data_IF_970621327142
#
_entry.id   IF_970621327142
#
_cell.length_a   1.000
_cell.length_b   1.000
_cell.length_c   1.000
_cell.angle_alpha   90.00
_cell.angle_beta   90.00
_cell.angle_gamma   90.00
#
_symmetry.space_group_name_H-M   'P 1'
#
loop_
_entity.id
_entity.type
_entity.pdbx_description
1 polymer ?
#
# COMPACT_ATOMS: atom_id res chain seq x y z
N UNK A 1 1.55 -16.20 -20.72
CA UNK A 1 1.80 -14.99 -19.58
C UNK A 1 2.71 -15.51 -19.24
N UNK A 2 4.04 -14.78 -19.21
CA UNK A 2 5.37 -15.36 -17.92
C UNK A 2 5.13 -14.43 -16.63
N UNK A 3 5.26 -15.05 -16.00
CA UNK A 3 5.23 -14.08 -14.60
C UNK A 3 6.67 -13.83 -14.35
N UNK A 4 7.21 -11.96 -13.82
CA UNK A 4 8.57 -12.12 -14.12
C UNK A 4 8.54 -11.20 -12.65
N UNK A 5 9.70 -11.83 -11.70
CA UNK A 5 9.92 -11.33 -10.05
C UNK A 5 10.64 -9.92 -10.47
N UNK A 6 10.37 -9.23 -9.92
CA UNK A 6 10.80 -7.67 -9.83
C UNK A 6 11.50 -7.38 -8.04
N UNK A 7 12.88 -7.18 -7.78
CA UNK A 7 12.86 -6.85 -6.69
C UNK A 7 12.62 -5.58 -6.20
N UNK A 8 11.61 -5.56 -5.24
CA UNK A 8 10.71 -4.11 -4.88
C UNK A 8 12.16 -2.97 -3.49
N UNK A 9 13.19 -3.67 -4.05
CA UNK A 9 14.08 -2.82 -2.84
C UNK A 9 14.56 -1.46 -3.26
N UNK A 10 14.28 -0.84 -3.26
CA UNK A 10 14.48 1.02 -3.48
C UNK A 10 14.52 1.29 -2.51
N UNK A 11 15.63 2.52 -2.28
CA UNK A 11 15.60 3.86 -1.19
C UNK A 11 14.25 4.97 -1.18
N UNK A 12 14.14 5.19 0.18
CA UNK A 12 13.40 6.03 0.28
C UNK A 12 13.36 7.46 -0.51
N UNK A 13 14.21 7.84 -1.28
CA UNK A 13 14.73 9.05 -1.86
C UNK A 13 14.17 8.24 -3.50
N UNK A 14 14.54 7.50 -3.80
CA UNK A 14 14.05 6.89 -4.91
C UNK A 14 12.11 6.28 -5.13
N UNK A 15 11.76 5.83 -3.99
CA UNK A 15 10.48 5.52 -3.65
C UNK A 15 9.78 7.47 -4.01
N UNK A 16 10.52 8.37 -3.33
CA UNK A 16 10.11 9.62 -3.67
C UNK A 16 10.03 9.99 -5.03
N UNK A 17 11.21 10.13 -5.91
CA UNK A 17 11.24 10.57 -7.07
C UNK A 17 10.04 9.70 -7.79
N UNK A 18 9.62 7.88 -7.86
CA UNK A 18 8.93 7.52 -7.97
C UNK A 18 7.79 8.15 -8.15
N UNK A 19 7.09 8.46 -6.62
CA UNK A 19 5.59 9.23 -6.86
C UNK A 19 5.29 10.50 -6.89
N UNK A 20 6.53 11.15 -7.43
CA UNK A 20 6.58 12.56 -8.21
C UNK A 20 6.67 12.62 -9.80
N UNK A 21 6.79 11.55 -10.10
CA UNK A 21 6.90 11.36 -11.60
C UNK A 21 5.52 10.77 -11.88
N UNK A 22 4.91 10.11 -11.44
CA UNK A 22 3.26 9.99 -11.25
C UNK A 22 2.57 9.26 -12.63
N UNK A 23 3.83 8.50 -13.03
CA UNK A 23 2.91 7.28 -14.19
C UNK A 23 2.54 5.94 -12.81
N UNK A 24 1.18 5.36 -13.48
CA UNK A 24 0.95 4.31 -12.91
C UNK A 24 1.83 3.21 -12.26
N UNK A 25 2.47 2.72 -13.34
CA UNK A 25 3.56 1.70 -12.64
C UNK A 25 4.84 2.00 -12.30
N UNK A 26 4.88 3.43 -11.76
CA UNK A 26 6.18 4.17 -10.89
C UNK A 26 5.30 3.98 -9.77
N UNK A 27 4.39 4.62 -9.21
CA UNK A 27 3.72 4.82 -8.07
C UNK A 27 3.14 3.75 -7.35
N UNK A 28 3.13 2.58 -8.61
CA UNK A 28 2.67 0.85 -8.02
C UNK A 28 4.21 0.31 -7.25
N UNK A 29 5.43 0.58 -7.77
CA UNK A 29 6.56 0.48 -7.67
C UNK A 29 6.84 1.01 -6.22
N UNK A 30 6.84 2.34 -6.21
CA UNK A 30 6.93 3.17 -5.10
C UNK A 30 6.65 2.37 -3.51
N UNK A 31 5.05 2.21 -3.95
CA UNK A 31 3.93 1.84 -3.04
C UNK A 31 4.52 0.64 -2.43
N UNK A 32 4.31 -0.71 -3.54
CA UNK A 32 5.26 -2.07 -3.13
C UNK A 32 6.33 -1.87 -2.40
N UNK A 33 7.42 -0.98 -2.71
CA UNK A 33 8.67 -1.09 -1.76
C UNK A 33 8.64 -0.56 -0.23
N UNK A 34 7.91 0.78 -0.19
CA UNK A 34 7.19 1.24 1.26
C UNK A 34 6.59 0.48 1.79
N UNK A 35 6.08 -0.34 1.29
CA UNK A 35 5.25 -1.11 2.37
C UNK A 35 6.45 -2.56 2.80
N UNK A 36 7.56 -2.95 1.57
CA UNK A 36 8.10 -3.97 2.24
C UNK A 36 9.54 -3.39 3.04
N UNK A 37 10.28 -2.57 2.68
CA UNK A 37 11.67 -1.54 3.05
C UNK A 37 11.23 -0.37 3.89
N UNK A 38 10.24 0.14 3.84
CA UNK A 38 10.28 1.59 4.71
C UNK A 38 10.49 1.63 5.91
N UNK A 39 11.54 2.05 6.79
CA UNK A 39 11.65 2.27 7.96
C UNK A 39 10.82 2.97 9.29
N UNK A 40 10.58 4.39 8.08
CA UNK A 40 9.47 5.09 8.62
C UNK A 40 8.21 5.05 8.50
N UNK A 41 7.59 3.95 9.40
CA UNK A 41 6.80 3.69 9.64
C UNK A 41 5.21 4.87 9.32
N UNK A 42 5.04 5.92 9.81
CA UNK A 42 4.18 6.89 10.18
C UNK A 42 4.03 7.46 8.77
N UNK A 43 5.50 7.72 8.13
CA UNK A 43 5.52 8.14 7.20
C UNK A 43 5.22 7.20 5.81
N UNK A 44 5.19 6.38 5.68
CA UNK A 44 4.96 4.79 4.93
C UNK A 44 3.37 4.42 4.82
N UNK A 45 2.81 4.94 6.41
CA UNK A 45 1.30 4.56 6.43
C UNK A 45 0.82 6.13 5.56
N UNK A 46 1.10 7.17 6.20
CA UNK A 46 0.38 8.03 5.24
C UNK A 46 0.19 8.30 3.97
N UNK A 47 1.71 7.90 3.01
CA UNK A 47 1.58 7.51 1.96
C UNK A 47 0.86 6.93 1.54
N UNK A 48 0.53 5.76 2.05
CA UNK A 48 -0.59 4.33 1.16
C UNK A 48 -1.79 5.36 1.53
N UNK A 49 -2.15 5.51 2.63
CA UNK A 49 -3.60 6.45 2.96
C UNK A 49 -3.82 7.08 1.74
N UNK A 50 -3.39 8.38 1.33
CA UNK A 50 -3.33 9.48 0.55
C UNK A 50 -3.48 8.71 -1.03
N UNK A 51 -3.12 7.40 -1.07
CA UNK A 51 -3.21 6.65 -2.40
C UNK A 51 -4.29 6.15 -2.49
N UNK A 52 -5.00 5.32 -1.59
CA UNK A 52 -6.16 4.73 -1.16
C UNK A 52 -7.54 5.29 -2.58
N UNK A 53 -7.19 6.49 -2.15
CA UNK A 53 -8.34 7.22 -2.78
C UNK A 53 -7.78 7.89 -4.07
N UNK A 54 -6.70 7.10 -4.81
CA UNK A 54 -6.71 7.42 -5.86
C UNK A 54 -7.99 6.95 -7.25
N UNK A 55 -8.07 7.50 -8.22
CA UNK A 55 -8.94 6.70 -9.28
C UNK A 55 -8.35 5.57 -10.10
N UNK A 56 -6.97 5.56 -10.27
CA UNK A 56 -6.46 4.59 -10.35
C UNK A 56 -6.33 2.85 -9.77
N UNK A 57 -7.39 2.07 -10.29
CA UNK A 57 -7.25 0.86 -9.19
C UNK A 57 -6.00 0.05 -8.97
N UNK A 58 -5.01 -0.11 -9.76
CA UNK A 58 -4.03 -0.57 -9.71
C UNK A 58 -2.95 0.28 -8.63
N UNK A 59 -3.13 1.29 -8.65
CA UNK A 59 -2.57 2.15 -7.32
C UNK A 59 -2.99 1.78 -6.37
N UNK A 60 -4.42 1.77 -5.82
CA UNK A 60 -5.36 1.44 -4.65
C UNK A 60 -5.38 0.38 -4.09
N UNK A 61 -4.84 -0.94 -5.44
CA UNK A 61 -4.42 -1.96 -4.59
C UNK A 61 -3.07 -1.61 -3.94
N UNK A 62 -2.14 -1.58 -4.69
CA UNK A 62 -0.59 -1.26 -4.00
C UNK A 62 -0.42 -0.36 -3.13
N UNK A 63 -1.54 0.60 -2.66
CA UNK A 63 -1.36 0.78 -1.28
C UNK A 63 -1.99 0.45 -0.49
N UNK A 64 -3.28 -0.61 -0.67
CA UNK A 64 -4.21 -1.73 0.48
C UNK A 64 -3.23 -2.82 0.68
N UNK A 65 -2.60 -3.14 0.00
CA UNK A 65 -1.69 -4.34 0.11
C UNK A 65 -0.46 -3.67 0.78
N UNK A 66 0.40 -2.54 0.69
CA UNK A 66 1.12 -1.94 0.70
C UNK A 66 0.84 -1.93 2.66
N UNK A 67 -0.31 -1.24 3.61
CA UNK A 67 -1.01 -1.04 4.87
C UNK A 67 -0.68 -2.75 5.49
N UNK A 68 -0.95 -3.40 4.51
CA UNK A 68 -0.77 -5.00 4.98
C UNK A 68 0.42 -5.23 5.47
N UNK A 69 1.35 -4.93 4.37
CA UNK A 69 3.03 -4.98 4.72
C UNK A 69 3.62 -3.88 6.15
N UNK A 70 2.85 -3.43 6.10
CA UNK A 70 3.25 -2.02 7.11
C UNK A 70 3.09 -2.67 8.41
N UNK A 71 1.61 -3.10 8.76
CA UNK A 71 1.36 -3.76 9.64
C UNK A 71 1.79 -5.27 10.24
N UNK A 72 2.16 -6.05 9.07
CA UNK A 72 3.12 -7.44 9.43
C UNK A 72 4.47 -7.20 9.86
N UNK A 73 5.00 -6.00 9.22
CA UNK A 73 6.57 -5.67 9.90
C UNK A 73 7.02 -4.97 10.94
N UNK A 74 5.95 -4.08 11.09
CA UNK A 74 6.18 -2.85 12.10
C UNK A 74 5.82 -3.30 13.29
N UNK A 75 4.30 -4.61 13.37
CA UNK A 75 3.45 -4.62 14.01
C UNK A 75 2.55 -3.47 14.72
N UNK A 76 2.63 -2.78 14.65
CA UNK A 76 1.94 -1.23 14.93
C UNK A 76 1.38 -0.82 13.40
N UNK A 77 0.24 0.15 13.55
CA UNK A 77 -0.62 0.81 12.14
C UNK A 77 -1.69 1.49 12.98
N UNK A 78 -2.24 2.61 12.81
CA UNK A 78 -3.16 3.53 13.14
C UNK A 78 -4.29 2.71 12.49
N UNK A 79 -4.65 2.23 13.33
CA UNK A 79 -5.81 1.49 12.92
C UNK A 79 -7.57 2.13 12.83
N UNK A 80 -7.23 3.49 13.89
CA UNK A 80 -8.53 4.49 13.84
C UNK A 80 -9.13 5.38 12.48
N UNK A 81 -7.83 5.20 11.67
CA UNK A 81 -7.65 6.00 10.58
C UNK A 81 -7.49 5.09 9.41
N UNK A 82 -6.70 3.72 9.55
CA UNK A 82 -6.45 2.77 8.23
C UNK A 82 -8.19 2.37 8.28
N UNK A 83 -8.10 1.45 9.17
CA UNK A 83 -9.78 0.38 8.61
C UNK A 83 -10.64 1.31 8.03
N UNK A 84 -11.60 2.44 8.42
CA UNK A 84 -12.31 3.34 8.01
C UNK A 84 -11.93 3.54 6.25
N UNK A 85 -10.85 4.17 6.08
CA UNK A 85 -10.12 4.35 5.01
C UNK A 85 -10.01 3.33 3.87
N UNK A 86 -9.70 1.67 4.55
CA UNK A 86 -9.90 0.78 3.90
C UNK A 86 -11.44 0.18 3.16
N UNK A 87 -12.25 0.17 4.28
CA UNK A 87 -13.48 -0.04 4.31
C UNK A 87 -14.20 1.22 2.87
N UNK A 88 -13.84 2.37 2.73
CA UNK A 88 -14.02 3.47 2.11
C UNK A 88 -13.58 2.73 0.62
N UNK A 89 -12.69 2.47 0.35
CA UNK A 89 -12.00 1.83 -0.57
C UNK A 89 -12.83 0.40 -1.44
N UNK A 90 -12.81 -0.50 -0.20
CA UNK A 90 -13.53 -1.56 -0.60
C UNK A 90 -15.19 -1.03 -1.38
N UNK A 91 -15.74 -0.24 -0.61
CA UNK A 91 -16.53 0.21 -1.14
C UNK A 91 -17.08 1.07 -2.68
N UNK A 92 -15.57 1.63 -3.17
CA UNK A 92 -15.47 2.65 -3.91
C UNK A 92 -15.34 1.34 -5.31
N UNK A 93 -14.84 0.51 -4.63
CA UNK A 93 -13.61 -0.70 -5.97
C UNK A 93 -14.10 -1.92 -5.23
N UNK A 94 -15.46 -2.52 -6.21
CA UNK A 94 -15.59 -4.00 -6.10
C UNK A 94 -14.48 -4.86 -6.43
N UNK A 95 -13.64 -4.43 -7.89
CA UNK A 95 -12.68 -5.36 -8.34
C UNK A 95 -12.26 -5.55 -6.96
N UNK A 96 -11.62 -5.05 -5.89
CA UNK A 96 -10.54 -4.83 -5.01
C UNK A 96 -10.67 -5.43 -3.53
N UNK A 97 -12.33 -5.90 -3.59
CA UNK A 97 -12.66 -6.38 -2.34
C UNK A 97 -11.81 -7.50 -1.75
N UNK A 98 -11.06 -8.54 -2.66
CA UNK A 98 -10.32 -9.72 -2.03
C UNK A 98 -8.91 -8.71 -1.52
N UNK A 99 -8.52 -8.04 -2.49
CA UNK A 99 -6.89 -7.34 -1.55
C UNK A 99 -7.48 -6.89 -0.62
N UNK A 100 -8.12 -5.98 -0.17
CA UNK A 100 -8.53 -5.17 1.13
C UNK A 100 -9.12 -6.42 2.04
N UNK A 101 -9.96 -7.15 2.12
CA UNK A 101 -9.71 -8.66 2.75
C UNK A 101 -8.98 -8.91 3.45
N UNK A 102 -7.95 -9.55 2.54
CA UNK A 102 -6.67 -9.88 2.99
C UNK A 102 -5.80 -8.76 3.27
N UNK A 103 -5.75 -7.57 3.12
CA UNK A 103 -4.97 -6.48 3.59
C UNK A 103 -5.76 -6.20 5.54
N UNK A 104 -6.99 -6.17 5.76
CA UNK A 104 -8.13 -6.16 6.80
C UNK A 104 -7.34 -7.47 7.99
N UNK A 105 -6.99 -8.70 7.22
CA UNK A 105 -6.98 -9.70 8.01
C UNK A 105 -5.44 -9.37 8.27
N UNK A 106 -4.11 -9.11 7.58
CA UNK A 106 -3.26 -8.92 8.06
C UNK A 106 -3.10 -7.88 9.20
N UNK A 107 -3.71 -6.80 9.08
CA UNK A 107 -3.73 -6.00 10.41
C UNK A 107 -4.43 -6.81 11.44
N UNK A 108 -5.34 -7.47 11.75
CA UNK A 108 -6.31 -7.68 12.48
C UNK A 108 -5.11 -9.02 13.14
N UNK A 109 -4.33 -9.73 12.06
CA UNK A 109 -3.44 -11.00 12.73
C UNK A 109 -1.97 -10.22 12.97
N UNK A 110 -1.65 -8.64 12.78
CA UNK A 110 -0.55 -8.21 13.25
C UNK A 110 -0.15 -7.01 14.29
N UNK A 111 -1.33 -6.11 14.21
CA UNK A 111 -1.65 -5.27 15.19
C UNK A 111 -2.40 -5.62 16.31
#
# INVERSE_FOLDING_TARGET
MSLIYQDPSISHDEANRLLANGTTANVVAALTSIGLNEVDRVWAQDICLKHLFNETEAIVASAATALGHIARRHGEIDTETVLPALERAKGKFPSLVGIIEDTLDDIGAFT
#
